data_IF_524654352335
#
_entry.id   IF_524654352335
#
_cell.length_a   1.000
_cell.length_b   1.000
_cell.length_c   1.000
_cell.angle_alpha   90.00
_cell.angle_beta   90.00
_cell.angle_gamma   90.00
#
_symmetry.space_group_name_H-M   'P 1'
#
loop_
_entity.id
_entity.type
_entity.pdbx_description
1 polymer ?
#
# COMPACT_ATOMS: atom_id res chain seq x y z
N UNK A 1 0.19 -49.41 24.27
CA UNK A 1 0.52 -49.41 22.94
C UNK A 1 1.65 -50.17 22.13
N UNK A 2 1.83 -50.80 21.32
CA UNK A 2 2.24 -51.76 20.70
C UNK A 2 3.10 -50.91 19.97
N UNK A 3 4.67 -51.75 20.09
CA UNK A 3 5.95 -50.77 19.14
C UNK A 3 5.42 -50.61 17.50
N UNK A 4 4.52 -51.14 17.03
CA UNK A 4 3.98 -51.36 15.85
C UNK A 4 3.24 -49.57 15.27
N UNK A 5 2.06 -49.31 16.02
CA UNK A 5 2.04 -48.13 16.31
C UNK A 5 2.95 -47.09 17.10
N UNK A 6 3.52 -47.00 17.75
CA UNK A 6 4.57 -45.85 17.96
C UNK A 6 5.53 -45.84 16.73
N UNK A 7 6.17 -47.08 15.91
CA UNK A 7 6.66 -46.54 14.59
C UNK A 7 5.68 -46.02 13.17
N UNK A 8 4.74 -46.48 13.38
CA UNK A 8 3.64 -46.04 12.40
C UNK A 8 3.35 -44.29 12.59
N UNK A 9 3.26 -43.74 13.70
CA UNK A 9 2.92 -42.50 14.42
C UNK A 9 4.29 -41.58 14.31
N UNK A 10 5.52 -42.33 14.71
CA UNK A 10 7.00 -41.86 14.07
C UNK A 10 7.23 -41.67 12.62
N UNK A 11 6.83 -42.67 12.11
CA UNK A 11 6.75 -42.24 10.12
C UNK A 11 5.65 -41.45 9.59
N UNK A 12 4.89 -41.04 10.33
CA UNK A 12 3.55 -40.51 9.41
C UNK A 12 4.30 -38.92 10.29
N UNK A 13 4.93 -39.02 11.48
CA UNK A 13 5.31 -37.20 11.86
C UNK A 13 6.52 -36.78 11.16
N UNK A 14 7.61 -37.87 10.87
CA UNK A 14 8.39 -37.94 9.87
C UNK A 14 8.22 -37.45 8.13
N UNK A 15 6.70 -38.03 8.13
CA UNK A 15 6.46 -37.70 6.91
C UNK A 15 5.42 -36.03 6.65
N UNK A 16 5.32 -35.53 8.14
CA UNK A 16 4.84 -34.37 7.60
C UNK A 16 6.32 -33.15 7.71
N UNK A 17 7.31 -33.19 8.01
CA UNK A 17 8.49 -32.32 7.51
C UNK A 17 8.44 -31.92 6.20
N UNK A 18 7.28 -31.13 5.90
CA UNK A 18 6.71 -30.68 5.03
C UNK A 18 8.70 -29.69 4.72
N UNK A 19 8.74 -30.04 3.21
CA UNK A 19 10.50 -29.27 2.88
C UNK A 19 9.54 -27.72 2.95
N UNK A 20 9.47 -26.89 3.76
CA UNK A 20 9.85 -25.47 4.06
C UNK A 20 10.71 -25.05 2.73
N UNK A 21 10.35 -25.32 1.85
CA UNK A 21 10.63 -24.56 0.27
C UNK A 21 10.72 -22.71 0.76
N UNK A 22 12.37 -23.04 0.76
CA UNK A 22 12.78 -21.28 1.02
C UNK A 22 12.51 -20.16 0.40
N UNK A 23 10.80 -19.80 0.57
CA UNK A 23 10.73 -19.01 0.18
C UNK A 23 11.49 -17.14 -0.25
N UNK A 24 11.72 -16.98 -1.73
CA UNK A 24 12.25 -15.78 -1.86
C UNK A 24 11.45 -14.74 -1.38
N UNK A 25 12.06 -14.06 -0.92
CA UNK A 25 10.89 -12.29 -0.65
C UNK A 25 11.56 -11.20 -1.61
N UNK A 26 10.50 -10.73 -2.49
CA UNK A 26 10.70 -9.46 -3.12
C UNK A 26 10.25 -8.13 -2.36
N UNK A 27 11.16 -7.32 -2.13
CA UNK A 27 10.72 -6.02 -1.81
C UNK A 27 10.51 -4.72 -3.14
N UNK A 28 9.43 -4.79 -3.46
CA UNK A 28 8.82 -3.72 -4.19
C UNK A 28 8.56 -2.14 -3.83
N UNK A 29 9.39 -1.52 -4.36
CA UNK A 29 9.93 0.52 -4.25
C UNK A 29 8.26 1.02 -3.67
N UNK A 30 7.37 0.23 -3.78
CA UNK A 30 5.95 0.49 -2.64
C UNK A 30 5.92 0.11 -1.39
N UNK A 31 7.12 -0.55 -0.81
CA UNK A 31 6.80 -0.63 0.54
C UNK A 31 6.30 -2.42 0.50
N UNK A 32 6.07 -2.92 -0.61
CA UNK A 32 5.06 -4.24 -0.52
C UNK A 32 6.10 -5.33 -0.10
N UNK A 33 6.12 -6.17 0.32
CA UNK A 33 6.65 -7.51 0.10
C UNK A 33 6.06 -8.55 -0.32
N UNK A 34 6.79 -9.40 -0.87
CA UNK A 34 6.24 -10.41 -1.61
C UNK A 34 6.68 -11.69 -1.27
N UNK A 35 6.11 -12.69 -0.90
CA UNK A 35 6.76 -13.99 -0.68
C UNK A 35 6.35 -14.72 -1.87
N UNK A 36 7.44 -15.65 -2.71
CA UNK A 36 7.59 -16.15 -4.07
C UNK A 36 8.05 -17.11 -3.55
N UNK A 37 8.18 -18.46 -4.90
CA UNK A 37 8.54 -19.42 -4.90
C UNK A 37 9.82 -19.77 -5.61
N UNK A 38 9.95 -18.62 -6.80
CA UNK A 38 11.06 -18.94 -7.90
C UNK A 38 11.07 -17.28 -8.25
N UNK A 39 12.33 -16.89 -8.15
CA UNK A 39 12.65 -15.32 -8.10
C UNK A 39 13.59 -15.17 -10.07
N UNK A 40 14.00 -14.62 -10.57
CA UNK A 40 14.73 -14.87 -11.57
C UNK A 40 14.78 -13.19 -12.08
N UNK A 41 15.91 -12.60 -12.51
CA UNK A 41 15.79 -11.81 -13.14
C UNK A 41 16.45 -11.91 -14.72
N UNK A 42 15.78 -11.67 -15.64
CA UNK A 42 15.77 -11.98 -17.00
C UNK A 42 15.76 -10.57 -17.22
N UNK A 43 16.15 -10.22 -19.30
CA UNK A 43 16.25 -9.25 -19.81
C UNK A 43 15.30 -9.96 -20.89
N UNK A 44 14.18 -8.81 -21.43
CA UNK A 44 13.26 -9.34 -22.74
C UNK A 44 13.54 -8.91 -23.29
N UNK A 45 13.13 -9.44 -24.51
CA UNK A 45 13.64 -9.14 -25.87
C UNK A 45 13.68 -8.05 -26.46
N UNK A 46 13.04 -7.25 -25.72
CA UNK A 46 12.84 -5.74 -26.13
C UNK A 46 13.92 -5.23 -25.26
N UNK A 47 14.94 -5.44 -24.46
CA UNK A 47 16.02 -4.93 -23.71
C UNK A 47 15.69 -4.42 -22.02
N UNK A 48 14.67 -4.94 -21.82
CA UNK A 48 13.82 -4.98 -20.13
C UNK A 48 14.36 -4.94 -19.64
N UNK A 49 14.56 -5.07 -18.95
CA UNK A 49 15.44 -5.47 -17.72
C UNK A 49 13.57 -6.17 -16.49
N UNK A 50 13.44 -7.64 -16.21
CA UNK A 50 12.47 -8.10 -15.51
C UNK A 50 12.73 -8.69 -14.53
N UNK A 51 11.86 -8.73 -13.38
CA UNK A 51 11.85 -9.72 -12.68
C UNK A 51 10.42 -10.69 -12.72
N UNK A 52 10.93 -11.90 -13.12
CA UNK A 52 10.19 -13.35 -13.14
C UNK A 52 10.14 -13.79 -11.86
N UNK A 53 8.68 -14.07 -11.27
CA UNK A 53 8.75 -14.91 -9.96
C UNK A 53 7.01 -15.57 -10.26
N UNK A 54 7.36 -16.69 -9.16
CA UNK A 54 5.78 -17.72 -8.90
C UNK A 54 5.95 -17.48 -7.59
N UNK A 55 3.91 -16.88 -7.64
CA UNK A 55 3.31 -16.83 -6.65
C UNK A 55 2.97 -18.05 -5.68
N UNK A 56 2.96 -17.95 -4.61
CA UNK A 56 2.60 -19.45 -3.69
C UNK A 56 1.45 -20.35 -4.16
N UNK A 57 0.48 -19.24 -4.69
CA UNK A 57 -0.74 -20.51 -5.37
C UNK A 57 -0.07 -20.73 -7.24
N UNK A 58 1.04 -21.15 -7.11
CA UNK A 58 1.49 -21.67 -8.67
C UNK A 58 1.76 -20.28 -10.29
N UNK A 59 1.22 -18.91 -9.61
CA UNK A 59 0.82 -18.45 -10.78
C UNK A 59 2.02 -17.92 -10.87
N UNK A 60 2.94 -17.78 -12.25
CA UNK A 60 3.57 -16.79 -12.69
C UNK A 60 3.41 -15.31 -12.93
N UNK A 61 4.17 -14.30 -12.63
CA UNK A 61 4.03 -12.99 -12.52
C UNK A 61 5.27 -12.54 -13.01
N UNK A 62 5.41 -11.25 -13.85
CA UNK A 62 6.90 -10.44 -14.02
C UNK A 62 6.47 -9.15 -13.61
N UNK A 63 7.74 -8.43 -12.99
CA UNK A 63 7.64 -6.81 -12.91
C UNK A 63 8.68 -6.23 -13.53
N UNK A 64 9.02 -5.43 -13.68
CA UNK A 64 10.05 -4.40 -14.31
C UNK A 64 10.35 -4.37 -13.46
N UNK A 65 12.00 -4.42 -13.61
CA UNK A 65 13.20 -4.13 -12.23
C UNK A 65 13.01 -2.73 -11.38
N UNK A 66 13.33 -1.41 -12.06
CA UNK A 66 12.86 -0.28 -11.77
C UNK A 66 11.58 -0.06 -10.26
N UNK A 67 10.53 -1.39 -10.69
CA UNK A 67 10.08 -1.15 -9.48
C UNK A 67 9.73 -2.28 -8.55
N UNK A 68 11.19 -3.31 -8.66
CA UNK A 68 11.83 -3.80 -7.19
C UNK A 68 12.99 -3.33 -6.52
N UNK A 69 12.96 -3.21 -5.42
CA UNK A 69 14.12 -2.51 -4.86
C UNK A 69 15.01 -3.95 -4.54
N UNK A 70 14.85 -4.83 -4.13
CA UNK A 70 15.54 -6.20 -3.78
C UNK A 70 14.81 -7.41 -4.04
N UNK A 71 15.71 -8.40 -4.23
CA UNK A 71 15.21 -9.64 -4.36
C UNK A 71 16.16 -10.64 -2.98
N UNK A 72 15.61 -11.26 -2.14
CA UNK A 72 16.54 -11.90 -1.24
C UNK A 72 15.64 -13.54 -1.05
N UNK A 73 17.01 -14.07 -1.27
CA UNK A 73 16.55 -15.62 -1.35
C UNK A 73 17.86 -16.40 -0.48
N UNK A 74 18.07 -17.54 -0.53
CA UNK A 74 18.78 -18.40 -0.07
C UNK A 74 20.59 -17.75 0.36
N UNK A 75 21.01 -17.76 -0.94
CA UNK A 75 21.90 -17.02 -1.40
C UNK A 75 22.51 -15.53 -1.03
N UNK A 76 21.55 -14.57 -0.39
CA UNK A 76 21.49 -13.08 -0.14
C UNK A 76 20.53 -12.75 -0.47
N UNK A 77 20.94 -10.96 -0.41
CA UNK A 77 19.83 -10.21 -1.09
C UNK A 77 20.60 -9.33 -1.97
N UNK A 78 19.94 -9.56 -3.50
CA UNK A 78 20.31 -9.02 -4.52
C UNK A 78 19.58 -7.79 -4.62
N UNK A 79 20.61 -6.63 -4.28
CA UNK A 79 19.71 -5.08 -4.62
C UNK A 79 19.48 -4.62 -5.97
N UNK A 80 18.55 -4.56 -6.65
CA UNK A 80 18.52 -3.94 -8.02
C UNK A 80 18.07 -2.28 -8.33
N UNK A 81 17.53 -2.05 -6.75
CA UNK A 81 17.90 -0.46 -7.02
C UNK A 81 19.16 0.07 -6.93
N UNK A 82 19.16 1.06 -7.86
CA UNK A 82 20.69 1.82 -8.35
C UNK A 82 19.94 3.34 -8.15
N UNK A 83 20.43 4.46 -7.48
CA UNK A 83 20.21 5.77 -7.38
C UNK A 83 20.68 5.90 -8.59
N UNK A 84 19.80 6.95 -9.17
CA UNK A 84 20.32 8.15 -10.62
C UNK A 84 21.68 8.95 -9.28
N UNK A 85 22.37 9.84 -10.31
CA UNK A 85 23.10 10.70 -9.79
C UNK A 85 22.73 12.15 -9.40
N UNK A 86 21.65 12.23 -9.10
CA UNK A 86 20.56 13.35 -8.89
C UNK A 86 20.93 13.87 -7.43
N UNK A 87 21.03 14.68 -6.89
CA UNK A 87 21.65 15.35 -5.47
C UNK A 87 20.30 14.78 -4.42
N UNK A 88 19.11 14.84 -5.03
CA UNK A 88 17.52 14.34 -4.00
C UNK A 88 17.52 12.97 -4.05
N UNK A 89 18.37 11.45 -4.39
CA UNK A 89 18.19 10.64 -4.78
C UNK A 89 18.18 10.21 -3.18
N UNK A 90 17.59 9.26 -2.29
CA UNK A 90 17.93 8.15 -1.85
C UNK A 90 19.16 7.40 -1.79
N UNK A 91 19.72 7.19 -1.48
CA UNK A 91 21.07 6.19 -1.25
C UNK A 91 20.56 4.33 -1.09
N UNK A 92 21.00 3.73 -1.59
CA UNK A 92 20.21 1.99 -0.76
C UNK A 92 19.75 2.01 0.16
N UNK A 93 20.91 2.09 1.37
CA UNK A 93 20.29 1.93 2.91
C UNK A 93 19.44 3.29 3.39
N UNK A 94 19.50 4.32 2.50
CA UNK A 94 18.35 5.12 3.15
C UNK A 94 16.73 4.92 2.65
N UNK A 95 16.72 4.26 1.33
CA UNK A 95 15.23 3.75 0.63
C UNK A 95 15.28 2.68 1.29
N UNK A 96 16.10 1.53 2.14
CA UNK A 96 15.98 0.25 2.35
C UNK A 96 15.25 0.61 3.70
N UNK A 97 15.86 1.73 4.45
CA UNK A 97 14.94 2.24 5.90
C UNK A 97 13.79 2.75 5.33
N UNK A 98 13.64 3.44 4.06
CA UNK A 98 12.01 4.28 4.28
C UNK A 98 11.14 3.37 3.12
N UNK A 99 11.55 2.29 2.51
CA UNK A 99 10.72 0.96 2.20
C UNK A 99 10.38 -0.08 3.56
N UNK A 100 11.64 -0.23 4.48
CA UNK A 100 11.00 -0.92 5.85
C UNK A 100 9.69 -0.33 5.96
N UNK A 101 10.41 1.02 6.67
CA UNK A 101 8.79 1.81 7.79
C UNK A 101 7.92 1.83 6.69
N UNK A 102 8.33 2.12 5.39
CA UNK A 102 6.56 1.94 4.47
C UNK A 102 6.06 0.33 4.15
N UNK A 103 6.94 -0.49 4.70
CA UNK A 103 6.37 -1.83 4.90
C UNK A 103 5.39 -2.29 6.07
N UNK A 104 6.22 -1.82 6.95
CA UNK A 104 5.52 -2.03 8.66
C UNK A 104 4.09 -1.63 8.69
N UNK A 105 4.14 -0.23 8.08
CA UNK A 105 3.08 0.69 8.48
C UNK A 105 1.89 0.65 7.26
N UNK A 106 2.30 -0.24 6.21
CA UNK A 106 0.93 -0.18 4.79
C UNK A 106 0.30 -1.38 4.99
N UNK A 107 0.00 -1.85 6.27
CA UNK A 107 -0.88 -2.85 6.36
C UNK A 107 -2.28 -1.95 7.33
N UNK A 108 -3.68 -1.82 6.89
CA UNK A 108 -4.41 -1.61 7.28
C UNK A 108 -5.54 -0.71 6.59
N UNK A 109 -7.13 -0.30 7.24
CA UNK A 109 -7.69 0.38 6.61
C UNK A 109 -8.22 1.86 7.77
N UNK A 110 -8.35 2.60 7.14
CA UNK A 110 -8.45 3.43 8.51
C UNK A 110 -10.22 3.84 8.37
N UNK A 111 -10.92 3.15 9.03
CA UNK A 111 -12.30 3.53 8.99
C UNK A 111 -12.71 4.43 9.61
N UNK A 112 -11.75 5.64 10.63
CA UNK A 112 -12.42 6.85 11.19
C UNK A 112 -12.11 8.04 9.84
N UNK A 113 -10.86 7.83 8.49
CA UNK A 113 -10.87 8.35 7.42
C UNK A 113 -11.96 8.04 6.26
N UNK A 114 -12.45 6.47 6.44
CA UNK A 114 -13.61 6.09 5.96
C UNK A 114 -14.99 7.13 6.19
N UNK A 115 -15.17 7.13 7.38
CA UNK A 115 -16.34 7.42 7.49
C UNK A 115 -16.59 8.73 7.51
N UNK A 116 -15.33 9.78 7.47
CA UNK A 116 -15.24 11.40 7.39
C UNK A 116 -15.54 11.61 5.93
N UNK A 117 -15.01 10.76 4.93
CA UNK A 117 -14.88 10.37 3.40
C UNK A 117 -16.89 10.51 3.06
N UNK A 118 -17.41 9.72 3.84
CA UNK A 118 -18.61 9.12 3.89
C UNK A 118 -19.65 10.54 4.19
N UNK A 119 -19.27 11.42 5.27
CA UNK A 119 -19.79 12.33 5.65
C UNK A 119 -19.13 13.53 5.31
N UNK A 120 -18.43 13.69 4.42
CA UNK A 120 -18.15 14.74 3.42
C UNK A 120 -18.55 14.85 2.37
N UNK A 121 -18.80 13.78 1.74
CA UNK A 121 -20.00 13.97 0.69
C UNK A 121 -21.24 13.90 0.97
N UNK A 122 -21.69 13.46 1.93
CA UNK A 122 -22.86 13.56 2.42
C UNK A 122 -23.60 14.89 2.63
N UNK A 123 -22.63 16.02 3.49
CA UNK A 123 -22.64 17.34 3.97
C UNK A 123 -22.16 17.97 2.63
N UNK A 124 -21.66 17.27 1.62
CA UNK A 124 -21.29 18.56 0.52
C UNK A 124 -22.74 18.30 -0.47
N UNK A 125 -23.70 17.10 -0.36
CA UNK A 125 -24.44 17.09 -1.06
C UNK A 125 -25.88 18.04 -0.85
N UNK A 126 -25.46 18.87 0.58
CA UNK A 126 -26.99 19.46 0.96
C UNK A 126 -26.03 21.16 0.63
N UNK A 127 -24.67 21.07 0.43
CA UNK A 127 -24.15 22.24 -0.03
C UNK A 127 -24.77 23.21 -1.50
N UNK A 128 -25.50 24.35 -1.88
CA UNK A 128 -26.46 24.89 -3.11
C UNK A 128 -25.21 25.22 -3.95
N UNK A 129 -25.32 24.75 -4.95
CA UNK A 129 -24.64 24.99 -6.29
C UNK A 129 -24.01 26.57 -6.23
N UNK A 130 -23.22 26.76 -6.46
CA UNK A 130 -22.85 28.48 -6.70
C UNK A 130 -22.85 28.66 -8.42
N UNK A 131 -24.03 29.56 -8.73
CA UNK A 131 -23.77 30.29 -10.32
C UNK A 131 -23.22 30.83 -10.46
N UNK A 132 -22.06 31.03 -11.15
CA UNK A 132 -21.55 32.11 -12.20
C UNK A 132 -21.78 32.32 -13.49
N UNK A 133 -22.10 34.06 -13.51
CA UNK A 133 -22.80 34.01 -14.43
C UNK A 133 -20.76 34.89 -15.58
N UNK A 134 -20.77 34.11 -16.43
CA UNK A 134 -19.53 34.37 -17.64
C UNK A 134 -20.19 34.58 -18.64
N UNK A 135 -19.98 35.73 -19.09
CA UNK A 135 -20.70 36.27 -19.90
C UNK A 135 -21.83 36.07 -20.21
N UNK A 136 -22.56 35.18 -21.30
CA UNK A 136 -23.96 34.49 -21.83
C UNK A 136 -24.59 33.36 -21.42
N UNK A 137 -23.49 33.00 -20.57
CA UNK A 137 -23.41 31.32 -19.91
C UNK A 137 -23.43 31.20 -18.50
N UNK A 138 -24.50 30.64 -18.25
CA UNK A 138 -24.62 30.38 -16.85
C UNK A 138 -24.03 29.16 -16.27
N UNK A 139 -22.70 29.23 -15.68
CA UNK A 139 -22.33 27.91 -15.48
C UNK A 139 -22.22 27.49 -13.98
N UNK A 140 -22.91 26.46 -13.13
CA UNK A 140 -23.12 26.14 -11.98
C UNK A 140 -22.01 25.55 -11.49
N UNK A 141 -20.93 25.72 -11.05
CA UNK A 141 -20.18 25.08 -10.07
C UNK A 141 -20.97 24.42 -8.93
N UNK A 142 -21.08 22.85 -8.86
CA UNK A 142 -21.68 22.24 -7.93
C UNK A 142 -20.54 22.46 -6.14
N UNK A 143 -20.62 22.99 -5.36
CA UNK A 143 -19.88 23.43 -4.47
C UNK A 143 -19.54 21.97 -3.81
N UNK A 144 -20.85 21.31 -3.70
CA UNK A 144 -20.42 20.31 -2.81
C UNK A 144 -19.13 18.93 -3.31
N UNK A 145 -19.02 19.06 -4.58
CA UNK A 145 -17.93 18.13 -4.94
C UNK A 145 -16.40 19.19 -4.50
N UNK A 146 -16.34 20.57 -4.18
CA UNK A 146 -15.28 20.47 -3.49
C UNK A 146 -14.81 20.31 -2.13
N UNK A 147 -16.22 19.82 -1.26
CA UNK A 147 -15.77 19.50 -0.09
C UNK A 147 -15.32 17.90 0.26
N UNK A 148 -15.72 16.96 -0.42
CA UNK A 148 -14.48 15.94 -0.18
C UNK A 148 -13.41 15.86 -0.93
N UNK A 149 -12.69 16.42 -1.73
CA UNK A 149 -12.12 16.89 -2.83
C UNK A 149 -11.07 17.94 -1.30
N UNK A 150 -11.19 18.60 -0.69
CA UNK A 150 -10.68 19.74 0.59
C UNK A 150 -10.36 18.37 1.57
N UNK A 151 -11.57 17.49 2.37
CA UNK A 151 -11.12 16.58 2.96
C UNK A 151 -10.07 15.43 2.54
N UNK A 152 -9.70 15.18 1.63
CA UNK A 152 -8.84 14.37 1.16
C UNK A 152 -7.52 14.73 1.10
N UNK A 153 -7.26 16.75 0.75
CA UNK A 153 -6.29 17.37 1.15
C UNK A 153 -5.67 17.50 2.14
N UNK A 154 -6.39 17.68 3.12
CA UNK A 154 -6.09 18.20 4.48
C UNK A 154 -5.67 16.44 5.29
N UNK A 155 -6.16 15.52 4.92
CA UNK A 155 -6.42 14.17 5.53
C UNK A 155 -4.71 13.46 5.22
N UNK A 156 -4.04 14.02 3.35
CA UNK A 156 -3.31 13.94 3.40
C UNK A 156 -1.81 14.63 3.50
N UNK A 157 -2.16 15.54 4.00
CA UNK A 157 -1.12 17.27 4.38
C UNK A 157 -0.71 16.73 5.99
N UNK A 158 -1.65 15.93 7.01
CA UNK A 158 -1.52 16.10 8.61
C UNK A 158 -0.12 16.04 9.06
N UNK A 159 0.63 16.69 8.63
CA UNK A 159 2.15 17.06 8.83
C UNK A 159 2.88 16.35 10.38
N UNK A 160 1.48 16.05 11.43
CA UNK A 160 1.70 15.64 13.13
C UNK A 160 1.80 13.71 13.19
N UNK A 161 2.03 13.24 11.68
CA UNK A 161 1.38 12.01 11.84
C UNK A 161 3.24 11.45 12.08
N UNK A 162 3.75 11.87 12.07
CA UNK A 162 5.15 11.37 12.86
C UNK A 162 5.24 11.04 14.04
N UNK A 163 4.99 12.44 14.76
CA UNK A 163 4.76 12.35 16.04
C UNK A 163 4.00 11.50 16.54
N UNK A 164 2.27 11.64 16.28
CA UNK A 164 1.54 10.73 16.90
C UNK A 164 1.77 9.03 16.42
N UNK A 165 2.64 8.86 15.30
CA UNK A 165 3.34 7.59 14.86
C UNK A 165 4.42 6.97 15.97
N UNK A 166 5.23 7.72 16.84
CA UNK A 166 5.43 7.55 17.25
C UNK A 166 5.80 7.53 18.91
N UNK A 167 4.89 8.42 19.39
CA UNK A 167 3.79 8.32 20.87
C UNK A 167 3.21 7.04 21.17
N UNK A 168 2.46 6.07 19.53
CA UNK A 168 1.62 5.07 19.30
C UNK A 168 2.79 3.80 19.63
N UNK A 169 3.67 4.31 19.11
CA UNK A 169 4.47 2.90 19.42
C UNK A 169 6.07 3.10 19.48
N UNK A 170 6.22 3.06 20.66
CA UNK A 170 7.74 3.80 21.32
C UNK A 170 8.66 2.49 20.90
N UNK A 171 8.64 1.13 20.54
CA UNK A 171 10.22 0.23 20.19
C UNK A 171 9.84 1.03 18.74
N UNK A 172 9.61 1.88 18.29
CA UNK A 172 9.96 2.15 16.65
C UNK A 172 11.21 2.68 16.42
N UNK A 173 11.95 2.48 15.38
CA UNK A 173 13.38 3.01 15.19
C UNK A 173 13.58 4.04 15.29
N UNK A 174 13.93 5.02 15.78
CA UNK A 174 14.93 6.42 15.96
C UNK A 174 15.60 6.84 14.17
N UNK A 175 14.77 6.36 13.33
CA UNK A 175 15.69 6.65 12.32
C UNK A 175 15.02 7.41 11.39
N UNK A 176 15.51 8.77 10.79
CA UNK A 176 14.78 9.47 9.93
C UNK A 176 14.14 8.68 8.57
N UNK A 177 14.68 8.45 7.56
CA UNK A 177 14.17 7.26 6.56
C UNK A 177 12.99 6.73 6.70
N UNK A 178 13.11 5.83 7.76
CA UNK A 178 12.29 5.05 8.45
C UNK A 178 10.46 5.69 8.67
N UNK A 179 11.28 6.67 9.77
CA UNK A 179 9.56 7.82 9.90
C UNK A 179 9.28 8.14 8.91
N UNK A 180 10.13 8.62 7.50
CA UNK A 180 9.38 9.15 6.17
C UNK A 180 8.16 7.86 5.62
N UNK A 181 9.38 6.50 5.63
CA UNK A 181 8.51 5.39 4.64
C UNK A 181 7.21 5.38 5.71
N UNK A 182 7.45 5.05 7.08
CA UNK A 182 6.17 4.77 8.06
C UNK A 182 4.74 5.98 7.88
N UNK A 183 5.48 7.30 7.72
CA UNK A 183 4.21 8.27 7.26
C UNK A 183 3.47 8.60 6.31
N UNK A 184 4.32 7.77 5.01
CA UNK A 184 3.80 7.92 3.73
C UNK A 184 3.24 6.55 3.34
N UNK A 185 3.48 5.39 4.25
CA UNK A 185 2.27 4.80 4.16
C UNK A 185 1.07 5.02 5.19
N UNK A 186 1.18 5.39 6.24
CA UNK A 186 -0.27 6.08 6.98
C UNK A 186 -1.24 7.32 6.12
N UNK A 187 -0.20 7.62 5.72
CA UNK A 187 -0.75 8.92 4.89
C UNK A 187 -1.43 8.47 3.85
N UNK A 188 -1.31 7.80 3.33
CA UNK A 188 -1.68 6.94 1.87
C UNK A 188 -2.96 6.17 2.26
N UNK A 189 -2.57 5.41 3.08
CA UNK A 189 -4.06 4.83 3.76
C UNK A 189 -5.13 5.93 4.24
N UNK A 190 -4.85 6.89 4.66
CA UNK A 190 -5.68 7.73 4.92
C UNK A 190 -6.68 8.14 3.86
N UNK A 191 -5.42 8.67 3.16
CA UNK A 191 -6.52 9.01 1.46
C UNK A 191 -6.85 8.02 0.97
N UNK A 192 -6.52 6.90 0.88
CA UNK A 192 -7.04 5.82 0.15
C UNK A 192 -8.40 5.49 1.02
N UNK A 193 -8.62 5.53 2.10
CA UNK A 193 -9.68 4.74 2.80
C UNK A 193 -10.79 6.39 3.23
N UNK A 194 -10.28 7.77 2.78
CA UNK A 194 -10.93 8.83 2.83
C UNK A 194 -11.73 8.50 1.95
N UNK A 195 -10.98 8.28 0.03
CA UNK A 195 -11.23 8.28 -1.11
C UNK A 195 -12.36 7.18 -1.53
N UNK A 196 -12.15 6.24 -0.69
CA UNK A 196 -13.04 5.15 -0.66
C UNK A 196 -14.81 5.66 -0.07
N UNK A 197 -14.62 6.04 0.99
CA UNK A 197 -15.54 6.85 1.86
C UNK A 197 -16.36 7.86 0.80
N UNK A 198 -15.40 8.25 -0.13
CA UNK A 198 -16.13 9.60 -0.48
C UNK A 198 -16.99 9.52 -2.09
N UNK A 199 -16.67 7.89 -2.47
CA UNK A 199 -17.52 7.33 -3.50
C UNK A 199 -18.52 6.66 -2.60
N UNK A 200 -18.23 5.65 -1.39
CA UNK A 200 -19.53 5.56 -1.02
C UNK A 200 -20.59 5.92 -0.38
N UNK A 201 -19.89 7.44 0.14
CA UNK A 201 -21.18 8.31 0.16
C UNK A 201 -22.06 8.77 -0.86
N UNK A 202 -21.36 9.31 -2.50
CA UNK A 202 -21.93 9.31 -3.79
C UNK A 202 -22.69 8.41 -4.06
N UNK A 203 -22.71 7.30 -3.76
CA UNK A 203 -23.67 6.09 -4.28
C UNK A 203 -24.48 5.89 -3.25
N UNK A 204 -24.84 6.53 -1.86
CA UNK A 204 -25.81 6.36 -1.15
C UNK A 204 -26.73 7.51 -1.48
N UNK A 205 -25.96 8.61 -1.42
CA UNK A 205 -26.61 9.80 -1.89
C UNK A 205 -27.25 9.21 -3.59
N UNK A 206 -26.95 8.85 -4.37
CA UNK A 206 -27.17 8.46 -5.81
C UNK A 206 -28.64 7.61 -5.21
N UNK A 207 -28.29 6.77 -4.66
CA UNK A 207 -29.24 5.87 -4.34
C UNK A 207 -30.74 6.78 -3.81
N UNK A 208 -30.53 7.14 -2.59
CA UNK A 208 -31.29 7.92 -2.02
C UNK A 208 -32.64 9.18 -2.84
N UNK A 209 -31.69 9.82 -3.93
CA UNK A 209 -32.49 10.59 -4.74
C UNK A 209 -32.92 10.21 -5.73
N UNK A 210 -32.70 9.01 -6.04
CA UNK A 210 -33.52 8.11 -7.30
C UNK A 210 -34.83 7.26 -6.50
N UNK A 211 -34.51 7.24 -5.13
CA UNK A 211 -36.32 6.78 -4.63
C UNK A 211 -36.64 7.77 -3.70
N UNK A 212 -36.05 9.15 -3.76
CA UNK A 212 -37.07 10.43 -3.25
C UNK A 212 -38.22 11.01 -4.52
N UNK A 213 -37.75 11.04 -5.93
CA UNK A 213 -38.15 11.10 -7.36
C UNK A 213 -39.17 10.21 -7.26
#
# INVERSE_FOLDING_TARGET
MNAKQLITICLLAAASISTASAQDTIMLMRGKRLLVSDSKVEITAKGDTVVSYQLPNGKHKSKNAYKVFSISNKSGEQVLYTPESLEDELTVEQMRRFLQGKADFSHGFSWGFFAGGVAATTAGAFVPSIRFNVGSSNAAVPIGLIVPFGYVYVVGNTTKAAEKLKAQNPNMPDDEYYMLGAQAAVSQQRVISGALGILSGGVIWGVVAAISD
#
